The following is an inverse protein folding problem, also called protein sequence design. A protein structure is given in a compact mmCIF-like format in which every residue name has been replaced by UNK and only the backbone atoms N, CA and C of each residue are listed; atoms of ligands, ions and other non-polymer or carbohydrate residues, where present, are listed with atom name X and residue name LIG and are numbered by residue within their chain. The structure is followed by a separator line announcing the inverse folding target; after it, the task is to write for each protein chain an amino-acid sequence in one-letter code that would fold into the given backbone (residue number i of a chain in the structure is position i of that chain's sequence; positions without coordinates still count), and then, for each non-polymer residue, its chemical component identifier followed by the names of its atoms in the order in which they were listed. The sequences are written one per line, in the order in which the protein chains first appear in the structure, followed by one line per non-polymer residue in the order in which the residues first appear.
data_IF_021940589109
#
_entry.id   IF_021940589109
#
_cell.length_a   1.000
_cell.length_b   1.000
_cell.length_c   1.000
_cell.angle_alpha   90.00
_cell.angle_beta   90.00
_cell.angle_gamma   90.00
#
_symmetry.space_group_name_H-M   'P 1'
#
loop_
_entity.id
_entity.type
_entity.pdbx_description
1 polymer ?
#
# COMPACT_ATOMS: atom_id res chain seq x y z
N UNK A 1 34.29 -14.60 -24.71
CA UNK A 1 33.23 -14.47 -24.55
C UNK A 1 32.73 -12.24 -25.14
N UNK A 2 32.05 -12.37 -26.06
CA UNK A 2 32.10 -10.90 -26.79
C UNK A 2 31.02 -9.84 -25.99
N UNK A 3 31.18 -9.66 -25.30
CA UNK A 3 30.23 -8.73 -23.83
C UNK A 3 29.44 -7.86 -25.39
N UNK A 4 28.25 -7.59 -25.23
CA UNK A 4 27.33 -6.48 -26.35
C UNK A 4 26.84 -5.55 -25.02
N UNK A 5 26.57 -5.73 -24.04
CA UNK A 5 26.64 -4.38 -23.44
C UNK A 5 26.94 -4.42 -21.78
N UNK A 6 27.62 -3.74 -21.48
CA UNK A 6 27.53 -3.42 -19.62
C UNK A 6 27.22 -2.25 -18.89
N UNK A 7 26.46 -2.40 -17.66
CA UNK A 7 26.16 -1.69 -16.88
C UNK A 7 26.98 -0.68 -16.83
N UNK A 8 26.30 0.74 -16.67
CA UNK A 8 27.29 1.71 -15.88
C UNK A 8 27.85 2.04 -14.50
N UNK A 9 26.67 1.12 -13.61
CA UNK A 9 27.01 0.78 -12.13
C UNK A 9 27.09 -0.62 -11.72
N UNK A 10 27.99 -0.38 -10.44
CA UNK A 10 27.70 -1.83 -9.88
C UNK A 10 26.61 -2.42 -9.14
N UNK A 11 26.17 -3.64 -9.39
CA UNK A 11 24.93 -4.62 -9.09
C UNK A 11 25.46 -5.39 -8.00
N UNK A 12 24.90 -5.43 -6.67
CA UNK A 12 24.96 -6.00 -5.76
C UNK A 12 23.56 -7.03 -5.88
N UNK A 13 23.47 -8.13 -5.52
CA UNK A 13 22.89 -9.02 -5.60
C UNK A 13 20.77 -8.87 -4.40
N UNK A 14 21.50 -7.71 -3.39
CA UNK A 14 20.10 -6.93 -2.91
C UNK A 14 19.90 -5.88 -3.57
N UNK A 15 20.20 -5.50 -4.55
CA UNK A 15 19.62 -4.43 -5.86
C UNK A 15 18.35 -5.09 -6.32
N UNK A 16 18.92 -6.40 -7.31
CA UNK A 16 17.40 -7.26 -7.64
C UNK A 16 16.73 -7.95 -6.19
N UNK A 17 17.08 -7.82 -5.59
CA UNK A 17 15.60 -7.97 -4.39
C UNK A 17 14.83 -7.44 -3.92
N UNK A 18 15.09 -6.00 -4.02
CA UNK A 18 14.47 -4.29 -4.07
C UNK A 18 13.34 -4.45 -5.04
N UNK A 19 14.22 -4.60 -6.25
CA UNK A 19 13.60 -4.81 -7.37
C UNK A 19 12.02 -5.54 -7.54
N UNK A 20 12.48 -6.83 -7.02
CA UNK A 20 11.43 -7.71 -7.07
C UNK A 20 10.18 -7.30 -6.00
N UNK A 21 10.68 -7.13 -4.83
CA UNK A 21 9.52 -6.38 -3.79
C UNK A 21 8.82 -5.38 -4.32
N UNK A 22 9.53 -4.38 -5.24
CA UNK A 22 8.73 -3.35 -5.41
C UNK A 22 7.85 -3.28 -6.65
N UNK A 23 8.44 -4.38 -7.71
CA UNK A 23 7.31 -4.66 -9.06
C UNK A 23 5.78 -6.06 -8.01
N UNK A 24 5.96 -6.69 -7.15
CA UNK A 24 5.20 -7.14 -6.62
C UNK A 24 4.06 -6.41 -5.81
N UNK A 25 4.91 -5.40 -4.85
CA UNK A 25 3.56 -3.95 -4.51
C UNK A 25 3.33 -3.00 -5.46
N UNK A 26 3.55 -2.95 -6.87
CA UNK A 26 3.09 -2.27 -7.64
C UNK A 26 2.05 -3.46 -8.35
N UNK A 27 2.00 -4.47 -8.50
CA UNK A 27 0.95 -5.50 -9.14
C UNK A 27 -0.18 -5.82 -7.75
N UNK A 28 -0.17 -5.09 -6.68
CA UNK A 28 -1.38 -4.63 -5.63
C UNK A 28 -1.05 -5.93 -4.86
N UNK A 29 0.24 -6.93 -4.73
CA UNK A 29 -0.03 -7.96 -4.14
C UNK A 29 0.44 -7.29 -2.46
N UNK A 30 -0.62 -8.01 -1.38
CA UNK A 30 -0.21 -7.36 0.13
C UNK A 30 0.87 -7.88 0.52
N UNK A 31 1.28 -7.01 1.15
CA UNK A 31 2.47 -6.82 1.95
C UNK A 31 2.97 -7.44 2.49
N UNK A 32 1.97 -8.94 3.14
CA UNK A 32 2.73 -9.88 4.06
C UNK A 32 2.77 -11.07 3.19
N UNK A 33 2.74 -11.30 2.27
CA UNK A 33 2.80 -12.10 0.89
C UNK A 33 4.42 -11.84 0.41
N UNK A 34 3.91 -10.40 0.11
CA UNK A 34 5.42 -9.70 -0.48
C UNK A 34 6.41 -10.03 0.48
N UNK A 35 6.32 -10.03 1.67
CA UNK A 35 7.63 -10.17 2.82
C UNK A 35 7.67 -11.86 3.22
N UNK A 36 6.85 -12.24 2.85
CA UNK A 36 7.25 -14.04 3.02
C UNK A 36 7.97 -14.46 1.52
N UNK A 37 7.12 -13.64 0.22
CA UNK A 37 8.00 -14.62 -0.79
C UNK A 37 9.73 -13.30 -1.10
N UNK A 38 9.64 -12.53 -0.12
CA UNK A 38 10.82 -11.88 0.33
C UNK A 38 12.23 -13.00 0.84
N UNK A 39 11.16 -14.01 1.47
CA UNK A 39 12.34 -14.57 3.17
C UNK A 39 12.61 -13.70 3.96
N UNK A 40 12.09 -12.34 4.51
CA UNK A 40 12.19 -11.14 5.33
C UNK A 40 11.62 -11.35 7.32
N UNK A 41 12.66 -12.03 8.11
CA UNK A 41 12.25 -12.10 9.14
C UNK A 41 11.92 -10.74 9.78
N UNK A 42 12.37 -9.31 9.41
CA UNK A 42 11.41 -8.09 9.44
C UNK A 42 11.25 -7.69 8.70
N UNK A 43 10.08 -7.49 8.48
CA UNK A 43 9.24 -6.74 7.52
C UNK A 43 9.43 -5.10 7.67
N UNK A 44 10.03 -4.10 7.94
CA UNK A 44 10.78 -2.88 8.43
C UNK A 44 10.66 -2.31 6.55
N UNK A 45 11.90 -3.03 6.18
CA UNK A 45 12.29 -2.88 4.64
C UNK A 45 10.84 -2.74 3.79
N UNK A 46 9.83 -3.92 3.97
CA UNK A 46 9.13 -4.13 2.82
C UNK A 46 7.76 -3.01 3.06
N UNK A 47 7.84 -2.57 4.93
CA UNK A 47 6.43 -1.41 4.79
C UNK A 47 6.95 -0.34 4.76
N UNK A 48 8.41 0.06 4.70
CA UNK A 48 8.62 1.24 4.26
C UNK A 48 8.46 1.55 2.75
N UNK A 49 8.85 0.49 1.75
CA UNK A 49 8.38 0.64 0.63
C UNK A 49 7.20 0.57 -0.05
N UNK A 50 6.12 -0.35 0.70
CA UNK A 50 4.70 0.20 0.86
C UNK A 50 4.10 1.00 1.28
N UNK A 51 4.78 1.60 1.79
CA UNK A 51 3.79 2.82 2.56
C UNK A 51 4.00 4.27 1.34
N UNK A 52 5.21 3.51 0.71
CA UNK A 52 5.86 4.72 -0.34
C UNK A 52 4.96 4.12 -1.58
N UNK A 53 4.60 3.10 -1.97
CA UNK A 53 4.10 2.64 -3.43
C UNK A 53 2.53 3.41 -3.25
N UNK A 54 1.31 2.88 -1.96
CA UNK A 54 0.56 2.61 -2.19
C UNK A 54 -0.09 3.88 -1.17
N UNK A 55 0.59 4.55 -0.19
CA UNK A 55 0.26 5.67 0.30
C UNK A 55 0.70 7.08 -0.04
N UNK A 56 1.86 7.06 -1.04
CA UNK A 56 2.01 8.52 -1.20
C UNK A 56 1.37 9.27 -2.57
N UNK A 57 -0.16 8.91 -2.05
CA UNK A 57 -1.10 9.91 -3.12
C UNK A 57 -1.89 10.08 -1.91
N UNK A 58 -1.64 11.24 -0.80
CA UNK A 58 -2.51 11.99 0.03
C UNK A 58 -3.85 11.94 -0.22
N UNK A 59 -4.04 13.05 -1.25
CA UNK A 59 -5.16 13.33 -2.13
C UNK A 59 -6.71 11.86 -2.04
N UNK A 60 -6.02 11.35 -2.47
CA UNK A 60 -7.05 10.08 -2.77
C UNK A 60 -7.26 9.17 -1.67
N UNK A 61 -6.76 9.70 -0.57
CA UNK A 61 -7.02 9.13 0.93
C UNK A 61 -7.77 9.47 1.90
N UNK A 62 -8.01 11.23 1.29
CA UNK A 62 -9.22 11.83 1.79
C UNK A 62 -10.37 12.03 1.86
N UNK A 63 -10.63 12.03 0.81
CA UNK A 63 -12.22 11.58 0.31
C UNK A 63 -12.34 9.85 1.23
N UNK A 64 -11.71 8.87 1.18
CA UNK A 64 -12.02 7.62 1.55
C UNK A 64 -11.85 8.13 3.44
N UNK A 65 -11.34 8.20 3.98
CA UNK A 65 -11.32 8.62 5.07
C UNK A 65 -12.46 9.50 5.58
N UNK A 66 -12.80 10.26 4.77
CA UNK A 66 -13.99 11.72 5.44
C UNK A 66 -15.08 10.73 5.34
N UNK A 67 -15.17 10.12 4.14
CA UNK A 67 -16.81 8.91 4.07
C UNK A 67 -16.59 8.05 5.24
N UNK A 68 -15.63 7.02 5.29
CA UNK A 68 -15.66 6.28 6.47
C UNK A 68 -16.00 6.97 8.16
N UNK A 69 -15.62 8.20 8.09
CA UNK A 69 -15.88 9.41 9.12
C UNK A 69 -17.18 9.61 9.52
N UNK A 70 -17.68 9.96 8.46
CA UNK A 70 -18.87 10.57 8.04
C UNK A 70 -20.26 9.65 8.40
N UNK A 71 -19.87 8.43 8.24
CA UNK A 71 -20.97 7.53 8.48
C UNK A 71 -21.45 6.75 9.55
N UNK A 72 -21.02 7.47 11.10
CA UNK A 72 -21.27 7.65 11.89
C UNK A 72 -22.43 8.54 12.20
N UNK A 73 -22.83 9.34 11.34
CA UNK A 73 -24.39 10.44 11.78
C UNK A 73 -25.42 10.27 11.06
N UNK A 74 -24.98 8.74 10.24
CA UNK A 74 -26.42 8.33 9.65
C UNK A 74 -27.94 7.42 10.48
N UNK A 75 -27.40 6.84 12.23
CA UNK A 75 -28.27 6.12 12.39
C UNK A 75 -28.74 6.58 13.32
N UNK A 76 -28.69 7.83 13.64
CA UNK A 76 -29.71 8.70 14.83
C UNK A 76 -30.28 9.38 14.90
N UNK A 77 -31.56 9.80 13.23
CA UNK A 77 -32.37 9.98 12.74
C UNK A 77 -33.60 9.49 12.49
N UNK A 78 -34.02 8.30 13.12
CA UNK A 78 -35.78 8.00 12.69
C UNK A 78 -36.50 9.13 13.35
N UNK A 79 -37.44 9.84 12.77
CA UNK A 79 -38.52 10.39 12.99
C UNK A 79 -39.37 10.23 13.84
N UNK A 80 -39.42 10.25 14.89
CA UNK A 80 -40.80 10.03 16.04
C UNK A 80 -41.14 11.84 16.40
N UNK A 81 -41.81 12.18 14.94
CA UNK A 81 -42.96 13.23 15.47
C UNK A 81 -44.19 12.51 14.55
N UNK A 82 -45.30 11.80 15.05
CA UNK A 82 -46.72 12.09 14.54
C UNK A 82 -47.29 11.19 15.33
N UNK A 83 -47.76 11.55 16.13
CA UNK A 83 -49.36 11.30 17.11
C UNK A 83 -49.48 12.72 18.17
N UNK A 84 -49.92 13.53 17.69
CA UNK A 84 -50.37 14.07 18.72
C UNK A 84 -52.25 14.41 18.52
N UNK A 85 -52.96 13.91 19.16
CA UNK A 85 -54.49 13.63 19.49
C UNK A 85 -54.90 12.29 19.45
#
# INVERSE_FOLDING_TARGET
PKIRYTLGFDVIPHLLRHTYITNLLYAGVDPKTVQYLAGHENSKTTMDIYARVKYNKPEELFEVVNDALNQENLDEKSPISMVKE
#
